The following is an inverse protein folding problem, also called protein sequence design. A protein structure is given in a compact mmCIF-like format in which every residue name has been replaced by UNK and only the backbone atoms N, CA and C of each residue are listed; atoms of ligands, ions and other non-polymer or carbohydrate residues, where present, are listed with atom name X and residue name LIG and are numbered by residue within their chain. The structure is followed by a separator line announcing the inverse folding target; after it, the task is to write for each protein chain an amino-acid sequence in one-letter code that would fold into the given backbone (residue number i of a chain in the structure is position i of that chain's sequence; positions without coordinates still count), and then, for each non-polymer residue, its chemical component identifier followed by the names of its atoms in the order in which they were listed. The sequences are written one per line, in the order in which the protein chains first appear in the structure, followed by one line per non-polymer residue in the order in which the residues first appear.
data_IF_900477126529
#
_entry.id   IF_900477126529
#
_cell.length_a   1.000
_cell.length_b   1.000
_cell.length_c   1.000
_cell.angle_alpha   90.00
_cell.angle_beta   90.00
_cell.angle_gamma   90.00
#
_symmetry.space_group_name_H-M   'P 1'
#
loop_
_entity.id
_entity.type
_entity.pdbx_description
1 polymer ?
#
# COMPACT_ATOMS: atom_id res chain seq x y z
N UNK A 1 13.08 11.99 -8.94
CA UNK A 1 12.20 11.53 -8.81
C UNK A 1 12.20 10.43 -7.31
N UNK A 2 11.79 11.02 -6.16
CA UNK A 2 11.77 9.90 -4.96
C UNK A 2 10.47 9.69 -4.75
N UNK A 3 9.98 8.52 -3.65
CA UNK A 3 8.90 8.73 -3.01
C UNK A 3 9.13 9.65 -1.82
N UNK A 4 7.83 9.98 -1.36
CA UNK A 4 7.98 10.97 -0.28
C UNK A 4 8.44 10.10 1.08
N UNK A 5 9.11 10.43 1.99
CA UNK A 5 9.31 9.44 3.60
C UNK A 5 8.52 8.41 3.89
N UNK A 6 8.68 7.35 4.51
CA UNK A 6 7.51 6.46 5.03
C UNK A 6 6.82 7.33 6.37
N UNK A 7 5.54 7.17 5.93
CA UNK A 7 4.41 7.31 7.21
C UNK A 7 5.41 7.11 8.23
N UNK A 8 4.79 7.79 9.58
CA UNK A 8 4.86 7.34 11.16
C UNK A 8 3.61 6.08 11.30
N UNK A 9 4.64 5.37 12.20
CA UNK A 9 3.96 3.78 12.52
C UNK A 9 2.56 4.57 12.91
N UNK A 10 1.58 3.63 13.12
CA UNK A 10 0.33 3.79 14.46
C UNK A 10 0.80 3.70 15.57
N UNK A 11 0.80 4.32 16.60
CA UNK A 11 1.12 4.34 18.29
C UNK A 11 0.43 3.25 18.40
N UNK A 12 -0.63 3.17 17.88
CA UNK A 12 -1.84 2.11 18.46
C UNK A 12 -1.77 0.55 18.18
N UNK A 13 -0.46 0.01 17.43
CA UNK A 13 0.08 -0.82 17.27
C UNK A 13 0.06 -2.27 18.11
N UNK A 14 -0.14 -3.42 17.62
CA UNK A 14 0.41 -4.59 18.61
C UNK A 14 2.18 -4.49 18.61
N UNK A 15 2.41 -4.74 19.91
CA UNK A 15 3.91 -4.92 20.42
C UNK A 15 4.71 -5.78 20.05
N UNK A 16 5.44 -6.27 18.91
CA UNK A 16 5.92 -7.79 18.80
C UNK A 16 6.45 -8.10 20.41
N UNK A 17 5.94 -9.68 21.12
CA UNK A 17 5.99 -10.20 21.73
C UNK A 17 5.84 -9.55 23.62
N UNK A 18 4.80 -8.62 23.44
CA UNK A 18 4.85 -7.76 24.32
C UNK A 18 3.96 -8.66 25.78
N UNK A 19 3.09 -9.73 25.02
CA UNK A 19 2.51 -10.63 25.92
C UNK A 19 3.31 -12.25 25.92
N UNK A 20 3.21 -12.24 27.18
CA UNK A 20 4.29 -13.50 27.74
C UNK A 20 3.35 -13.81 28.85
N UNK A 21 1.89 -13.98 28.52
CA UNK A 21 1.05 -14.75 29.11
C UNK A 21 0.91 -15.94 28.84
N UNK A 22 0.73 -17.16 29.58
CA UNK A 22 0.08 -18.68 29.06
C UNK A 22 -1.34 -18.80 28.29
N UNK A 23 -1.87 -18.11 29.54
CA UNK A 23 -3.44 -17.88 27.93
C UNK A 23 -3.09 -17.01 26.87
N UNK A 24 -2.06 -15.68 26.59
CA UNK A 24 -2.01 -15.05 25.81
C UNK A 24 -1.28 -16.33 24.60
N UNK A 25 -0.68 -16.98 25.30
CA UNK A 25 -0.04 -17.92 24.36
C UNK A 25 -1.23 -19.47 23.66
N UNK A 26 -1.84 -19.07 24.72
CA UNK A 26 -3.32 -20.02 24.01
C UNK A 26 -4.46 -19.21 23.00
N UNK A 27 -4.42 -18.56 23.37
CA UNK A 27 -5.20 -17.18 22.05
C UNK A 27 -4.54 -17.05 20.77
N UNK A 28 -2.89 -16.90 20.81
CA UNK A 28 -2.54 -16.77 19.95
C UNK A 28 -2.34 -17.98 18.88
N UNK A 29 -2.78 -18.84 19.50
CA UNK A 29 -2.37 -20.56 19.43
C UNK A 29 -3.92 -21.21 17.95
N UNK A 30 -4.85 -20.53 19.12
CA UNK A 30 -6.22 -19.93 17.63
C UNK A 30 -6.41 -19.64 17.27
N UNK A 31 -5.48 -18.28 17.38
CA UNK A 31 -5.93 -17.22 15.99
C UNK A 31 -5.01 -17.82 14.91
N UNK A 32 -3.93 -18.13 15.17
CA UNK A 32 -2.53 -19.18 14.29
C UNK A 32 -3.65 -20.52 13.28
N UNK A 33 -4.27 -20.86 14.01
CA UNK A 33 -5.49 -22.01 13.21
C UNK A 33 -6.33 -21.23 12.09
N UNK A 34 -7.11 -20.13 12.77
CA UNK A 34 -7.69 -19.82 12.17
C UNK A 34 -7.25 -19.01 10.72
N UNK A 35 -5.97 -18.08 10.89
CA UNK A 35 -5.41 -17.71 9.81
C UNK A 35 -5.09 -18.52 8.40
N UNK A 36 -4.75 -19.61 9.40
CA UNK A 36 -3.86 -20.94 8.59
C UNK A 36 -5.17 -21.49 7.29
N UNK A 37 -6.71 -21.18 8.30
CA UNK A 37 -7.53 -21.97 7.35
C UNK A 37 -7.89 -20.42 6.57
N UNK A 38 -8.09 -19.27 6.93
CA UNK A 38 -8.12 -18.27 5.45
C UNK A 38 -6.96 -18.64 4.36
N UNK A 39 -5.77 -18.69 4.80
CA UNK A 39 -4.68 -19.06 3.70
C UNK A 39 -5.47 -20.18 2.91
N UNK A 40 -5.97 -21.47 3.35
CA UNK A 40 -6.20 -21.87 2.86
C UNK A 40 -7.54 -22.54 1.56
N UNK A 41 -8.47 -21.26 2.43
CA UNK A 41 -9.57 -20.38 1.46
C UNK A 41 -9.26 -19.35 0.66
N UNK A 42 -7.86 -18.82 0.06
CA UNK A 42 -7.50 -17.47 -0.25
C UNK A 42 -6.73 -18.87 -1.51
N UNK A 43 -6.23 -19.78 -1.22
CA UNK A 43 -5.28 -20.56 -1.99
C UNK A 43 -6.67 -21.44 -3.11
N UNK A 44 -7.68 -21.86 -2.28
CA UNK A 44 -8.59 -22.39 -3.49
C UNK A 44 -9.36 -21.70 -4.14
N UNK A 45 -9.30 -20.05 -3.75
CA UNK A 45 -9.88 -18.81 -4.72
C UNK A 45 -8.90 -18.60 -5.54
N UNK A 46 -8.05 -19.32 -5.50
CA UNK A 46 -6.48 -19.08 -6.79
C UNK A 46 -5.83 -17.46 -6.46
N UNK A 47 -6.08 -16.85 -5.12
CA UNK A 47 -5.46 -16.01 -4.96
C UNK A 47 -4.23 -16.19 -4.62
N UNK A 48 -3.02 -14.68 -5.20
CA UNK A 48 -1.59 -15.27 -5.32
C UNK A 48 -0.96 -13.99 -4.20
N UNK A 49 -1.22 -12.68 -4.02
CA UNK A 49 -0.63 -11.75 -3.32
C UNK A 49 -1.56 -11.95 -1.89
N UNK A 50 -2.62 -12.14 -1.72
CA UNK A 50 -2.76 -12.16 0.23
C UNK A 50 -2.71 -13.26 0.63
N UNK A 51 -2.68 -14.72 0.26
CA UNK A 51 -1.79 -15.48 0.61
C UNK A 51 -0.28 -15.76 0.89
N UNK A 52 0.50 -15.02 0.14
CA UNK A 52 2.03 -14.66 0.23
C UNK A 52 1.85 -13.37 1.50
N UNK A 53 1.61 -12.50 1.20
CA UNK A 53 1.68 -11.40 2.69
C UNK A 53 1.16 -12.16 3.83
N UNK A 54 0.26 -13.29 3.68
CA UNK A 54 -0.44 -13.41 5.18
C UNK A 54 0.89 -14.51 5.37
N UNK A 55 1.47 -15.48 4.68
CA UNK A 55 2.34 -15.86 4.70
C UNK A 55 3.51 -15.80 5.17
N UNK A 56 4.14 -14.66 4.73
CA UNK A 56 5.01 -13.72 5.73
C UNK A 56 4.76 -12.93 6.82
N UNK A 57 4.14 -12.88 6.90
CA UNK A 57 3.31 -12.10 8.21
C UNK A 57 3.75 -13.09 9.30
N UNK A 58 3.01 -13.68 9.29
CA UNK A 58 3.31 -15.52 9.92
C UNK A 58 4.11 -16.15 10.19
N UNK A 59 5.41 -15.70 9.22
CA UNK A 59 6.57 -16.62 9.58
C UNK A 59 7.72 -15.70 10.53
N UNK A 60 7.22 -14.38 10.82
CA UNK A 60 8.32 -13.59 11.67
C UNK A 60 10.09 -13.40 11.30
N UNK A 61 9.64 -12.61 9.66
CA UNK A 61 10.88 -11.79 9.15
C UNK A 61 11.82 -11.54 9.63
N UNK A 62 11.33 -10.70 10.98
CA UNK A 62 11.55 -9.92 11.96
C UNK A 62 11.90 -8.52 11.78
N UNK A 63 12.23 -7.47 12.94
CA UNK A 63 11.49 -6.44 12.78
C UNK A 63 11.99 -5.28 11.88
N UNK A 64 12.94 -5.50 10.49
CA UNK A 64 12.73 -4.87 9.51
C UNK A 64 12.26 -4.82 8.63
N UNK A 65 11.93 -6.22 8.64
CA UNK A 65 11.55 -6.94 7.01
C UNK A 65 10.98 -5.94 6.21
N UNK A 66 11.04 -5.76 4.99
CA UNK A 66 10.86 -5.14 4.09
C UNK A 66 10.50 -6.05 2.68
N UNK A 67 9.25 -6.20 2.34
CA UNK A 67 8.79 -7.23 0.95
C UNK A 67 8.68 -5.82 0.25
N UNK A 68 9.48 -6.12 -1.01
CA UNK A 68 9.27 -5.78 -1.79
C UNK A 68 8.17 -6.52 -3.25
N UNK A 69 7.55 -5.77 -3.90
CA UNK A 69 6.70 -6.09 -4.71
C UNK A 69 7.51 -6.51 -6.01
N UNK A 70 6.85 -7.36 -6.37
CA UNK A 70 7.82 -7.06 -7.87
C UNK A 70 7.19 -6.24 -8.80
N UNK A 71 7.33 -6.59 -10.22
CA UNK A 71 6.84 -6.12 -11.40
C UNK A 71 5.69 -6.41 -11.55
N UNK A 72 5.71 -7.86 -11.48
CA UNK A 72 4.15 -7.82 -11.49
C UNK A 72 3.10 -7.78 -11.07
N UNK A 73 3.53 -7.93 -9.88
CA UNK A 73 2.17 -7.48 -8.86
C UNK A 73 2.26 -6.17 -8.91
N UNK A 74 3.11 -4.84 -9.05
CA UNK A 74 3.26 -3.43 -9.10
C UNK A 74 2.05 -3.28 -9.92
N UNK A 75 2.18 -4.11 -11.46
CA UNK A 75 1.61 -3.89 -12.68
C UNK A 75 0.14 -4.06 -11.92
N UNK A 76 -0.59 -5.46 -11.14
CA UNK A 76 -1.78 -5.55 -10.97
C UNK A 76 -2.33 -4.87 -10.05
N UNK A 77 -1.32 -3.80 -8.99
CA UNK A 77 -1.82 -3.14 -8.17
C UNK A 77 -2.22 -1.76 -8.36
N UNK A 78 -1.22 -1.45 -9.73
CA UNK A 78 -1.33 0.07 -10.39
C UNK A 78 -2.39 0.08 -11.44
N UNK A 79 -3.10 -0.87 -12.35
CA UNK A 79 -4.19 -1.17 -12.96
C UNK A 79 -5.83 -0.82 -12.09
N UNK A 80 -5.08 -0.89 -10.78
CA UNK A 80 -6.98 -0.97 -9.88
C UNK A 80 -7.01 0.34 -10.20
N UNK A 81 -8.83 0.63 -10.48
CA UNK A 81 -8.73 1.97 -10.74
C UNK A 81 -8.80 2.93 -9.52
N UNK A 82 -8.42 2.20 -8.11
CA UNK A 82 -8.17 2.67 -7.10
C UNK A 82 -7.25 3.98 -6.69
N UNK A 83 -5.85 2.79 -7.61
CA UNK A 83 -4.60 3.57 -7.48
C UNK A 83 -4.95 4.60 -8.66
N UNK A 84 -5.19 4.47 -9.74
CA UNK A 84 -5.55 4.97 -11.55
C UNK A 84 -6.35 6.43 -10.39
N UNK A 85 -7.33 6.46 -9.98
CA UNK A 85 -8.02 7.78 -9.10
C UNK A 85 -6.69 8.87 -8.30
N UNK A 86 -6.05 7.48 -7.41
CA UNK A 86 -5.13 8.30 -6.10
C UNK A 86 -3.90 9.43 -7.45
N UNK A 87 -3.55 8.66 -8.46
CA UNK A 87 -2.59 8.62 -8.95
C UNK A 87 -2.92 9.83 -9.78
N UNK A 88 -3.92 9.96 -10.38
CA UNK A 88 -4.98 11.14 -11.26
C UNK A 88 -5.17 12.38 -10.19
N UNK A 89 -5.48 12.22 -9.11
CA UNK A 89 -5.43 13.18 -8.20
C UNK A 89 -4.09 13.45 -8.18
N UNK A 90 -2.92 13.36 -7.63
CA UNK A 90 -1.27 13.56 -7.60
C UNK A 90 -0.99 14.51 -9.04
N UNK A 91 -1.44 13.86 -9.92
CA UNK A 91 -1.07 14.65 -11.02
C UNK A 91 -1.79 16.13 -11.19
N UNK A 92 -2.90 15.99 -10.62
CA UNK A 92 -3.91 17.22 -10.70
C UNK A 92 -3.20 18.43 -10.17
N UNK A 93 -2.57 17.84 -8.72
CA UNK A 93 -2.07 19.03 -7.94
C UNK A 93 -0.76 19.05 -8.69
N UNK A 94 0.48 18.35 -8.87
CA UNK A 94 1.35 18.50 -10.19
C UNK A 94 1.22 19.57 -10.53
N UNK A 95 -0.03 19.32 -11.59
CA UNK A 95 -0.45 20.27 -12.56
C UNK A 95 -0.40 22.17 -12.43
N UNK A 96 -1.05 21.62 -10.45
CA UNK A 96 -1.29 23.03 -10.13
C UNK A 96 -0.36 23.79 -9.74
N UNK A 97 1.08 23.00 -9.04
CA UNK A 97 2.03 23.79 -8.71
C UNK A 97 2.96 23.99 -9.76
N UNK A 98 2.80 22.90 -10.86
CA UNK A 98 3.45 23.78 -12.41
C UNK A 98 2.72 24.94 -12.91
N UNK A 99 1.40 25.04 -12.69
CA UNK A 99 0.85 26.66 -13.35
C UNK A 99 1.05 27.28 -12.54
N UNK A 100 1.07 27.44 -11.31
CA UNK A 100 1.88 28.41 -10.24
C UNK A 100 2.89 29.10 -10.48
N UNK A 101 3.92 28.17 -10.55
CA UNK A 101 5.14 28.35 -11.32
C UNK A 101 5.81 27.73 -12.38
N UNK A 102 5.40 28.03 -13.02
CA UNK A 102 5.86 27.65 -14.55
C UNK A 102 7.35 27.21 -15.04
N UNK A 103 8.18 28.01 -14.50
CA UNK A 103 9.80 27.96 -15.18
C UNK A 103 9.63 27.11 -16.50
N UNK A 104 9.60 27.88 -17.58
CA UNK A 104 9.44 27.83 -18.68
C UNK A 104 10.82 27.15 -19.26
N UNK A 105 10.97 25.61 -20.04
CA UNK A 105 12.14 25.14 -20.19
C UNK A 105 13.26 24.47 -19.27
N UNK A 106 12.89 24.07 -17.71
CA UNK A 106 13.04 23.93 -16.90
C UNK A 106 12.88 22.43 -16.76
N UNK A 107 13.02 21.21 -16.66
CA UNK A 107 12.86 19.80 -15.77
C UNK A 107 13.64 20.46 -14.63
N UNK A 108 12.12 20.04 -13.64
CA UNK A 108 12.35 19.71 -12.43
C UNK A 108 10.90 18.88 -11.71
N UNK A 109 11.77 18.10 -10.91
CA UNK A 109 11.05 17.17 -9.75
C UNK A 109 10.06 18.04 -8.95
N UNK A 110 8.66 17.70 -9.07
CA UNK A 110 7.57 18.23 -8.66
C UNK A 110 6.78 16.76 -7.67
N UNK A 111 6.99 17.15 -6.78
CA UNK A 111 6.35 15.85 -5.67
C UNK A 111 5.12 16.42 -4.61
N UNK A 112 3.99 15.91 -4.93
CA UNK A 112 2.81 16.52 -3.81
C UNK A 112 3.99 16.00 -2.49
N UNK A 113 3.79 16.62 -1.52
CA UNK A 113 4.40 16.39 -0.40
C UNK A 113 3.99 15.19 0.40
N UNK A 114 3.09 14.56 0.02
CA UNK A 114 2.32 13.55 1.07
C UNK A 114 1.38 12.35 0.32
N UNK A 115 1.90 11.17 0.99
CA UNK A 115 1.18 10.15 0.43
C UNK A 115 -0.54 10.48 0.02
N UNK A 116 -0.74 9.96 -0.84
CA UNK A 116 -2.84 9.51 -0.55
C UNK A 116 -2.79 8.44 0.06
N UNK A 117 -3.33 8.02 1.40
CA UNK A 117 -3.42 7.22 2.43
C UNK A 117 -5.05 6.41 1.96
N UNK A 118 -5.28 5.44 2.59
CA UNK A 118 -6.71 5.24 2.74
C UNK A 118 -7.26 4.65 1.28
N UNK A 119 -6.57 4.33 0.39
CA UNK A 119 -6.52 3.55 -0.99
C UNK A 119 -6.81 2.37 -0.93
N UNK A 120 -8.22 2.16 -0.80
CA UNK A 120 -9.18 0.84 -1.12
C UNK A 120 -9.36 0.26 -1.73
N UNK A 121 -9.02 -1.04 -2.42
CA UNK A 121 -9.47 -1.65 -3.65
C UNK A 121 -10.54 -2.44 -3.75
N UNK A 122 -11.59 -2.39 -4.54
CA UNK A 122 -12.52 -2.95 -4.56
C UNK A 122 -12.92 -3.28 -5.89
N UNK A 123 -12.03 -3.26 -6.91
CA UNK A 123 -12.35 -4.42 -8.22
C UNK A 123 -11.13 -5.38 -8.16
N UNK A 124 -10.13 -5.86 -7.46
CA UNK A 124 -9.74 -7.23 -7.08
C UNK A 124 -10.10 -7.43 -6.10
N UNK A 125 -10.59 -8.81 -5.42
CA UNK A 125 -10.51 -9.15 -4.43
C UNK A 125 -8.89 -10.09 -3.52
N UNK A 126 -8.46 -10.37 -4.46
CA UNK A 126 -6.86 -10.50 -3.99
C UNK A 126 -6.15 -9.53 -3.34
N UNK A 127 -6.26 -8.81 -4.18
CA UNK A 127 -5.25 -7.01 -3.88
C UNK A 127 -6.29 -6.36 -2.77
N UNK A 128 -7.46 -6.77 -2.47
CA UNK A 128 -8.50 -6.20 -1.42
C UNK A 128 -7.67 -7.09 -0.14
N UNK A 129 -7.89 -8.06 -0.09
CA UNK A 129 -7.72 -8.81 0.87
C UNK A 129 -6.47 -8.86 1.18
N UNK A 130 -5.42 -8.73 0.12
CA UNK A 130 -3.82 -8.93 0.42
C UNK A 130 -3.54 -7.11 1.29
N UNK A 131 -3.83 -6.02 0.71
CA UNK A 131 -3.52 -4.93 1.11
C UNK A 131 -4.18 -4.27 1.89
N UNK A 132 -6.00 -4.39 1.84
CA UNK A 132 -6.77 -3.97 2.79
C UNK A 132 -7.09 -2.14 2.37
N UNK A 133 -6.04 -1.32 3.12
CA UNK A 133 -5.42 0.21 2.82
C UNK A 133 -4.13 0.42 2.45
N UNK A 134 -4.05 0.48 1.46
CA UNK A 134 -2.73 1.39 1.55
C UNK A 134 -2.23 2.62 1.18
N UNK A 135 -1.37 3.02 1.02
CA UNK A 135 -0.60 4.17 0.39
C UNK A 135 0.00 4.72 -1.11
N UNK A 136 -0.40 5.63 -1.33
CA UNK A 136 -0.04 6.09 -3.04
C UNK A 136 0.58 7.09 -3.07
N UNK A 137 1.46 7.31 -3.76
CA UNK A 137 2.47 8.36 -3.57
C UNK A 137 2.79 8.36 -5.15
N UNK A 138 3.00 9.71 -5.92
CA UNK A 138 3.48 9.98 -7.43
C UNK A 138 4.55 10.80 -7.08
N UNK A 139 5.97 10.50 -8.10
CA UNK A 139 6.79 11.38 -8.13
C UNK A 139 6.94 11.82 -9.82
N UNK A 140 7.32 12.84 -9.70
CA UNK A 140 7.23 13.47 -11.11
C UNK A 140 8.45 14.08 -11.49
N UNK A 141 9.43 14.02 -12.53
CA UNK A 141 10.09 15.39 -13.18
C UNK A 141 9.17 15.71 -14.28
N UNK A 142 8.99 17.43 -14.32
CA UNK A 142 8.10 18.15 -14.79
C UNK A 142 8.33 19.01 -15.66
N UNK A 143 8.34 19.15 -17.49
CA UNK A 143 9.47 20.33 -18.23
C UNK A 143 7.74 20.76 -18.46
N UNK A 144 7.75 22.27 -18.24
CA UNK A 144 6.28 23.46 -18.92
C UNK A 144 7.36 23.92 -19.55
N UNK A 145 6.36 24.08 -20.71
CA UNK A 145 6.94 24.60 -22.23
C UNK A 145 5.37 25.77 -22.37
N UNK A 146 5.93 26.82 -22.91
CA UNK A 146 4.86 27.89 -23.69
C UNK A 146 4.50 27.06 -24.71
N UNK A 147 3.01 26.89 -25.41
CA UNK A 147 2.44 26.86 -26.64
C UNK A 147 2.65 28.00 -27.67
N UNK A 148 2.45 27.55 -28.89
CA UNK A 148 1.73 28.36 -29.88
C UNK A 148 0.83 29.48 -30.10
N UNK A 149 -0.37 28.64 -28.78
CA UNK A 149 -1.52 29.76 -28.55
C UNK A 149 -1.47 30.72 -27.56
N UNK A 150 -0.14 30.88 -26.70
CA UNK A 150 0.25 31.36 -25.60
C UNK A 150 -0.25 30.66 -24.38
N UNK A 151 -0.62 29.54 -24.64
CA UNK A 151 -1.33 29.04 -23.26
C UNK A 151 0.46 28.09 -22.41
N UNK A 152 -0.02 27.25 -22.00
CA UNK A 152 1.19 26.23 -20.72
C UNK A 152 1.27 24.45 -21.26
N UNK A 153 2.17 24.03 -21.45
CA UNK A 153 1.67 22.94 -21.50
C UNK A 153 2.79 22.09 -21.08
N UNK A 154 2.33 20.92 -20.58
CA UNK A 154 3.54 19.96 -19.46
C UNK A 154 3.74 18.91 -20.09
N UNK A 155 5.17 18.39 -19.84
CA UNK A 155 5.42 16.83 -20.08
C UNK A 155 6.20 16.18 -18.69
N UNK A 156 5.45 15.19 -18.12
CA UNK A 156 5.89 14.73 -16.77
C UNK A 156 6.07 13.35 -17.04
N UNK A 157 7.36 13.03 -16.55
CA UNK A 157 7.86 11.74 -16.77
C UNK A 157 7.77 11.82 -15.20
N UNK A 158 6.96 10.13 -15.01
CA UNK A 158 6.27 9.91 -13.57
C UNK A 158 6.28 8.48 -12.92
N UNK A 159 6.52 8.08 -11.74
CA UNK A 159 6.49 6.84 -11.39
C UNK A 159 5.09 6.83 -10.17
N UNK A 160 4.34 5.74 -10.04
CA UNK A 160 3.61 5.22 -9.22
C UNK A 160 4.30 4.58 -7.86
N UNK A 161 4.41 4.93 -6.52
CA UNK A 161 4.83 4.76 -5.78
C UNK A 161 4.00 4.05 -4.78
N UNK A 162 3.53 2.48 -4.34
CA UNK A 162 3.14 1.87 -3.19
C UNK A 162 3.71 1.65 -2.25
N UNK A 163 2.68 1.86 -1.03
CA UNK A 163 3.75 1.49 0.04
C UNK A 163 2.36 1.17 1.25
N UNK A 164 2.92 -0.04 2.43
CA UNK A 164 1.87 -0.56 2.90
C UNK A 164 2.85 -0.46 4.11
N UNK A 165 2.01 -0.35 5.24
CA UNK A 165 2.51 -1.40 6.23
C UNK A 165 1.53 -2.36 7.04
N UNK A 166 1.86 -3.43 6.53
CA UNK A 166 1.30 -4.61 6.71
C UNK A 166 1.04 -4.76 7.80
N UNK A 167 -0.15 -4.64 8.96
CA UNK A 167 -0.90 -5.14 9.70
C UNK A 167 -1.78 -5.18 9.61
N UNK A 168 -2.26 -6.55 10.17
CA UNK A 168 -3.79 -7.00 10.16
C UNK A 168 -4.60 -6.22 11.07
N UNK A 169 -4.29 -5.55 11.90
CA UNK A 169 -4.94 -4.62 12.85
C UNK A 169 -5.82 -3.76 12.62
N UNK A 170 -5.72 -3.13 11.04
CA UNK A 170 -6.20 -2.10 10.81
C UNK A 170 -7.20 -2.44 9.20
N UNK A 171 -7.15 -3.34 8.84
CA UNK A 171 -7.56 -4.05 7.88
C UNK A 171 -9.11 -4.49 7.98
N UNK A 172 -9.78 -3.57 8.18
CA UNK A 172 -11.36 -3.40 8.63
C UNK A 172 -12.11 -4.71 8.02
N UNK A 173 -13.55 -4.84 7.98
CA UNK A 173 -14.64 -5.58 8.38
C UNK A 173 -14.90 -6.89 7.12
N UNK A 174 -13.85 -6.22 6.06
CA UNK A 174 -14.21 -6.90 4.85
C UNK A 174 -13.50 -8.22 4.37
N UNK A 175 -12.24 -8.69 5.41
CA UNK A 175 -11.53 -10.09 5.25
C UNK A 175 -12.44 -10.72 6.14
N UNK A 176 -12.83 -11.96 4.63
CA UNK A 176 -13.55 -12.98 4.59
C UNK A 176 -14.22 -13.38 5.99
N UNK A 177 -16.17 -13.42 5.33
CA UNK A 177 -16.85 -13.88 6.87
C UNK A 177 -16.66 -15.72 7.08
N UNK A 178 -15.80 -16.29 6.68
CA UNK A 178 -15.08 -17.20 7.39
C UNK A 178 -15.78 -17.62 8.41
N UNK A 179 -15.77 -16.94 9.14
CA UNK A 179 -16.59 -17.57 10.79
C UNK A 179 -17.67 -16.10 11.38
N UNK A 180 -18.55 -16.26 11.59
CA UNK A 180 -19.44 -15.43 12.34
C UNK A 180 -19.31 -14.48 13.06
N UNK A 181 -18.17 -15.07 14.49
CA UNK A 181 -17.46 -14.91 15.51
C UNK A 181 -16.47 -14.04 14.53
N UNK A 182 -17.14 -12.15 14.76
CA UNK A 182 -15.71 -11.40 14.12
C UNK A 182 -14.09 -11.82 15.36
N UNK A 183 -13.73 -11.56 14.34
CA UNK A 183 -11.82 -10.81 14.77
C UNK A 183 -11.11 -11.34 14.35
N UNK A 184 -10.49 -11.56 13.09
CA UNK A 184 -9.29 -11.45 12.84
C UNK A 184 -8.43 -10.33 12.84
N UNK A 185 -8.83 -9.14 13.36
CA UNK A 185 -7.77 -8.41 13.53
C UNK A 185 -7.35 -8.66 14.85
N UNK A 186 -8.05 -9.15 15.50
CA UNK A 186 -8.10 -9.35 16.97
C UNK A 186 -7.27 -10.56 17.14
N UNK A 187 -7.03 -11.69 16.37
CA UNK A 187 -6.38 -13.03 16.19
C UNK A 187 -4.76 -12.36 15.88
N UNK A 188 -4.69 -11.75 14.63
CA UNK A 188 -3.31 -10.60 14.51
C UNK A 188 -2.63 -10.04 15.60
N UNK A 189 -3.68 -9.54 15.95
CA UNK A 189 -2.84 -8.27 17.04
C UNK A 189 -2.04 -9.30 18.34
N UNK A 190 -2.88 -10.35 18.78
CA UNK A 190 -2.73 -11.59 19.79
C UNK A 190 -1.84 -12.42 18.89
N UNK A 191 -1.38 -12.40 17.83
CA UNK A 191 -0.51 -13.05 17.21
C UNK A 191 1.23 -12.08 17.26
N UNK A 192 0.79 -10.88 17.03
CA UNK A 192 1.82 -9.76 16.95
C UNK A 192 2.70 -9.74 18.68
N UNK A 193 1.45 -9.77 19.36
CA UNK A 193 2.22 -9.62 20.95
C UNK A 193 2.20 -10.95 21.42
N UNK A 194 1.99 -12.14 21.07
CA UNK A 194 2.62 -13.41 21.14
C UNK A 194 3.91 -13.14 21.05
N UNK A 195 3.79 -13.00 20.07
CA UNK A 195 5.84 -12.97 19.03
C UNK A 195 5.75 -13.85 18.09
N UNK A 196 4.69 -14.14 17.94
CA UNK A 196 4.64 -15.27 16.88
C UNK A 196 4.07 -15.02 14.97
N UNK A 197 3.72 -13.66 15.13
CA UNK A 197 4.08 -12.72 13.39
C UNK A 197 4.20 -11.43 13.67
N UNK A 198 4.61 -10.78 12.92
CA UNK A 198 5.18 -9.36 12.76
C UNK A 198 4.83 -8.82 11.62
N UNK A 199 4.02 -7.55 11.54
CA UNK A 199 3.61 -6.60 10.67
C UNK A 199 5.46 -6.33 10.02
N UNK A 200 5.51 -5.43 9.02
CA UNK A 200 5.92 -5.53 8.19
C UNK A 200 6.34 -4.25 7.01
N UNK A 201 7.27 -3.85 6.56
CA UNK A 201 6.91 -2.92 5.38
C UNK A 201 6.50 -3.36 3.87
N UNK A 202 5.89 -3.17 3.10
CA UNK A 202 5.62 -3.55 2.15
C UNK A 202 5.57 -2.50 1.01
N UNK A 203 5.92 -2.42 0.10
CA UNK A 203 6.20 -1.17 -0.96
C UNK A 203 6.80 -1.59 -2.17
N UNK A 204 6.45 -0.72 -3.76
CA UNK A 204 7.10 -0.92 -4.40
C UNK A 204 6.91 0.29 -5.62
N UNK A 205 6.64 0.53 -6.64
CA UNK A 205 6.99 1.42 -7.93
C UNK A 205 6.76 0.87 -9.15
N UNK A 206 6.32 1.94 -9.77
CA UNK A 206 5.69 1.43 -11.38
C UNK A 206 6.72 1.73 -12.08
N UNK A 207 6.91 1.11 -12.69
CA UNK A 207 7.47 1.49 -14.48
C UNK A 207 7.67 2.95 -14.19
N UNK A 208 8.33 3.49 -15.80
CA UNK A 208 8.31 5.04 -15.96
C UNK A 208 6.88 5.06 -16.42
N UNK A 209 6.34 6.34 -16.42
CA UNK A 209 5.05 6.10 -17.54
C UNK A 209 5.35 7.79 -17.55
N UNK A 210 4.46 8.42 -18.14
CA UNK A 210 4.61 9.37 -19.28
C UNK A 210 3.22 10.18 -19.06
N UNK A 211 3.13 11.71 -19.11
CA UNK A 211 2.10 12.34 -19.31
C UNK A 211 2.12 13.73 -19.91
N UNK A 212 1.73 13.70 -21.12
CA UNK A 212 1.64 15.36 -21.53
C UNK A 212 0.60 16.00 -22.49
N UNK A 213 0.11 17.25 -21.63
CA UNK A 213 -1.36 17.84 -22.33
C UNK A 213 -0.88 19.17 -21.79
N UNK A 214 -2.32 20.39 -21.82
CA UNK A 214 -1.81 21.30 -21.25
C UNK A 214 -2.29 21.37 -20.14
N UNK A 215 -1.76 22.52 -19.37
CA UNK A 215 -2.34 22.72 -17.96
C UNK A 215 -3.18 24.07 -17.68
#
# INVERSE_FOLDING_TARGET
MHPPEDRELPSNRAIYGSDTGVMSKVAAGLARTDLTAVLVAWDSMGYDLAPKLLRIYMRDEGPNHNYRFDSAEIRKIVKTSAVQRAAAASLDEVKDLARADPRIGVTREITPAAWIGNVEISDDDDLSNALGHFDVAVGTDTTVYQADDGGLRAEMDYRIYVYDYYNFDLKGDHLININPAKTINNEARQLEEAGWARAFKSRGQSAMLHWSGSL
#
